data_IF_039595513906
#
_entry.id   IF_039595513906
#
_cell.length_a   1.000
_cell.length_b   1.000
_cell.length_c   1.000
_cell.angle_alpha   90.00
_cell.angle_beta   90.00
_cell.angle_gamma   90.00
#
_symmetry.space_group_name_H-M   'P 1'
#
loop_
_entity.id
_entity.type
_entity.pdbx_description
1 polymer ?
#
# COMPACT_ATOMS: atom_id res chain seq x y z
N UNK A 1 14.91 42.07 12.95
CA UNK A 1 16.00 41.59 12.87
C UNK A 1 16.43 40.09 12.12
N UNK A 2 17.32 40.22 11.42
CA UNK A 2 17.20 39.80 10.23
C UNK A 2 17.80 37.86 10.46
N UNK A 3 16.53 37.13 10.02
CA UNK A 3 17.11 35.74 9.88
C UNK A 3 18.17 35.57 9.16
N UNK A 4 19.04 34.75 9.05
CA UNK A 4 20.13 34.69 8.54
C UNK A 4 19.85 33.89 6.99
N UNK A 5 20.66 34.58 5.82
CA UNK A 5 20.18 33.88 3.98
C UNK A 5 21.14 32.68 4.58
N UNK A 6 20.35 31.42 4.24
CA UNK A 6 20.97 30.24 3.82
C UNK A 6 20.05 29.48 3.21
N UNK A 7 19.23 29.92 2.34
CA UNK A 7 18.76 28.55 1.45
C UNK A 7 19.78 27.88 0.92
N UNK A 8 20.01 26.61 1.86
CA UNK A 8 20.79 25.58 1.70
C UNK A 8 19.86 25.37 -0.05
N UNK A 9 20.29 25.41 -0.93
CA UNK A 9 20.54 25.37 -1.87
C UNK A 9 20.28 24.21 -2.37
N UNK A 10 18.87 23.88 -3.23
CA UNK A 10 18.07 22.42 -3.64
C UNK A 10 19.69 21.78 -4.27
N UNK A 11 20.56 21.13 -3.56
CA UNK A 11 21.53 20.31 -4.29
C UNK A 11 20.91 19.26 -5.34
N UNK A 12 21.08 19.61 -6.44
CA UNK A 12 20.67 18.45 -7.51
C UNK A 12 20.03 17.03 -7.21
N UNK A 13 18.74 17.82 -7.25
CA UNK A 13 17.48 16.77 -7.03
C UNK A 13 17.66 15.75 -8.60
N UNK A 14 17.81 14.52 -8.62
CA UNK A 14 17.99 13.79 -9.51
C UNK A 14 17.10 13.50 -10.14
N UNK A 15 17.07 13.63 -12.06
CA UNK A 15 15.85 13.82 -12.99
C UNK A 15 14.79 12.49 -12.16
N UNK A 16 15.39 11.43 -11.93
CA UNK A 16 14.87 10.21 -11.83
C UNK A 16 15.63 9.60 -10.18
N UNK A 17 14.75 8.72 -9.56
CA UNK A 17 15.44 8.27 -7.79
C UNK A 17 16.59 7.46 -8.41
N UNK A 18 17.57 7.33 -7.81
CA UNK A 18 18.58 6.66 -7.94
C UNK A 18 18.51 5.15 -7.19
N UNK A 19 17.39 4.71 -6.46
CA UNK A 19 17.06 3.47 -6.15
C UNK A 19 15.38 3.54 -5.80
N UNK A 20 14.90 2.43 -6.20
CA UNK A 20 13.63 1.69 -6.34
C UNK A 20 13.44 0.86 -5.28
N UNK A 21 12.49 0.73 -4.11
CA UNK A 21 11.98 -0.08 -3.41
C UNK A 21 10.70 -0.12 -3.30
N UNK A 22 10.66 -1.78 -3.45
CA UNK A 22 8.99 -2.12 -3.31
C UNK A 22 8.68 -2.86 -1.96
N UNK A 23 7.70 -2.54 -1.21
CA UNK A 23 7.42 -3.01 -0.29
C UNK A 23 6.05 -3.11 -0.16
N UNK A 24 5.09 -3.38 -1.13
CA UNK A 24 3.44 -3.44 -1.59
C UNK A 24 3.26 -4.63 -2.31
N UNK A 25 3.53 -5.44 -1.75
CA UNK A 25 3.72 -7.23 -2.43
C UNK A 25 5.40 -7.70 -2.21
N UNK A 26 5.88 -8.16 -2.94
CA UNK A 26 7.41 -9.01 -2.71
C UNK A 26 8.16 -7.39 -2.73
N UNK A 27 9.14 -7.69 -1.39
CA UNK A 27 10.56 -6.85 -1.08
C UNK A 27 11.49 -7.10 -2.11
N UNK A 28 11.45 -5.32 -2.57
CA UNK A 28 12.51 -5.88 -4.22
C UNK A 28 13.14 -4.22 -3.76
N UNK A 29 14.26 -4.25 -4.27
CA UNK A 29 15.57 -3.17 -4.61
C UNK A 29 15.82 -3.12 -5.40
N UNK A 30 15.84 -2.09 -6.75
CA UNK A 30 16.30 -1.81 -7.46
C UNK A 30 17.65 -0.35 -7.83
N UNK A 31 18.75 -0.57 -8.19
CA UNK A 31 19.17 0.90 -8.47
C UNK A 31 19.44 1.09 -9.93
N UNK A 32 18.95 2.49 -10.03
CA UNK A 32 19.10 3.07 -11.67
C UNK A 32 20.97 2.32 -12.36
N UNK A 33 20.06 2.31 -13.58
CA UNK A 33 21.68 1.76 -14.15
C UNK A 33 21.91 2.93 -15.33
N UNK A 34 20.31 3.17 -16.08
CA UNK A 34 20.96 4.42 -16.90
C UNK A 34 20.02 5.55 -17.32
N UNK A 35 20.17 6.61 -16.86
CA UNK A 35 19.57 8.00 -16.93
C UNK A 35 19.08 8.66 -18.17
N UNK A 36 19.90 7.84 -19.05
CA UNK A 36 20.16 8.41 -20.75
C UNK A 36 19.37 8.84 -21.36
N UNK A 37 18.32 8.32 -21.66
CA UNK A 37 16.58 8.20 -22.26
C UNK A 37 15.06 8.59 -21.48
N UNK A 38 14.14 8.85 -22.06
CA UNK A 38 13.10 9.12 -21.78
C UNK A 38 12.21 8.51 -20.58
N UNK A 39 13.20 7.15 -20.72
CA UNK A 39 12.84 6.01 -19.35
C UNK A 39 14.14 5.34 -18.85
N UNK A 40 13.96 6.02 -17.32
CA UNK A 40 14.78 5.63 -16.34
C UNK A 40 15.38 3.46 -16.27
N UNK A 41 16.35 3.04 -16.39
CA UNK A 41 16.56 1.59 -16.35
C UNK A 41 16.80 0.90 -14.81
N UNK A 42 16.17 0.53 -14.14
CA UNK A 42 16.47 -0.03 -13.31
C UNK A 42 16.86 -1.36 -12.89
N UNK A 43 17.65 -2.17 -12.05
CA UNK A 43 18.22 -2.99 -12.19
C UNK A 43 17.89 -3.50 -10.64
N UNK A 44 17.39 -4.93 -10.21
CA UNK A 44 16.84 -5.70 -9.31
C UNK A 44 18.37 -6.06 -8.74
N UNK A 45 18.70 -5.93 -7.40
CA UNK A 45 19.23 -6.57 -6.97
C UNK A 45 18.74 -7.72 -6.52
N UNK A 46 19.85 -8.57 -6.74
CA UNK A 46 19.53 -10.37 -6.86
C UNK A 46 19.79 -10.57 -5.18
N UNK A 47 19.28 -12.33 -4.89
CA UNK A 47 19.31 -12.60 -3.76
C UNK A 47 20.91 -12.43 -3.03
N UNK A 48 22.04 -12.95 -4.15
CA UNK A 48 23.03 -13.21 -3.45
C UNK A 48 23.84 -11.67 -3.13
N UNK A 49 23.22 -10.62 -3.19
CA UNK A 49 23.81 -9.05 -3.61
C UNK A 49 22.88 -9.05 -2.12
N UNK A 50 21.79 -9.68 -1.63
CA UNK A 50 20.65 -8.85 -0.21
C UNK A 50 21.05 -10.08 0.73
N UNK A 51 21.44 -11.48 0.53
CA UNK A 51 21.02 -12.77 1.28
C UNK A 51 21.82 -12.48 2.72
N UNK A 52 22.88 -11.65 2.47
CA UNK A 52 24.06 -12.30 3.68
C UNK A 52 23.26 -10.97 4.94
N UNK A 53 22.94 -10.23 4.79
CA UNK A 53 22.87 -9.04 5.11
C UNK A 53 21.75 -8.34 6.32
N UNK A 54 20.60 -9.56 6.59
CA UNK A 54 19.66 -9.56 7.05
C UNK A 54 19.59 -7.81 8.04
N UNK A 55 20.48 -7.83 9.04
CA UNK A 55 20.29 -6.76 9.91
C UNK A 55 20.23 -5.35 9.30
N UNK A 56 21.03 -5.40 7.85
CA UNK A 56 21.52 -4.41 7.08
C UNK A 56 19.65 -4.02 6.85
N UNK A 57 18.94 -4.89 5.99
CA UNK A 57 17.55 -4.82 5.32
C UNK A 57 16.61 -5.01 6.66
N UNK A 58 16.71 -5.10 7.66
CA UNK A 58 15.81 -5.02 8.84
C UNK A 58 15.95 -3.93 9.16
N UNK A 59 17.30 -3.11 9.23
CA UNK A 59 17.18 -1.76 9.85
C UNK A 59 16.43 -0.82 8.42
N UNK A 60 17.14 -1.18 7.63
CA UNK A 60 16.10 -0.49 6.05
C UNK A 60 14.54 -0.42 6.22
N UNK A 61 14.38 -1.70 6.20
CA UNK A 61 12.96 -1.65 6.65
C UNK A 61 11.99 -1.40 7.87
N UNK A 62 13.17 -1.11 8.74
CA UNK A 62 12.37 0.00 10.28
C UNK A 62 12.49 1.34 9.96
N UNK A 63 13.44 2.14 9.04
CA UNK A 63 13.55 3.30 8.40
C UNK A 63 12.53 3.79 7.93
N UNK A 64 12.34 2.65 6.62
CA UNK A 64 11.04 3.23 5.78
C UNK A 64 9.55 3.24 6.97
N UNK A 65 9.67 2.56 7.79
CA UNK A 65 8.49 2.73 8.51
C UNK A 65 8.29 3.26 9.46
N UNK A 66 9.68 4.61 9.98
CA UNK A 66 9.75 5.36 10.79
C UNK A 66 9.12 6.55 10.74
N UNK A 67 8.56 7.42 11.15
CA UNK A 67 8.13 8.71 10.77
C UNK A 67 9.44 9.46 9.95
N UNK A 68 8.86 10.18 8.69
CA UNK A 68 9.64 11.13 8.04
C UNK A 68 11.12 9.97 7.66
N UNK A 69 11.14 8.48 7.75
CA UNK A 69 12.14 8.01 7.24
C UNK A 69 13.36 8.21 8.16
N UNK A 70 12.99 8.28 9.87
CA UNK A 70 14.14 8.71 10.57
C UNK A 70 13.63 7.70 11.65
N UNK A 71 14.89 7.25 12.58
CA UNK A 71 15.02 6.92 13.68
C UNK A 71 16.42 7.07 14.57
N UNK A 72 16.23 6.95 15.64
CA UNK A 72 17.29 7.30 16.60
C UNK A 72 18.33 6.30 16.57
N UNK A 73 19.59 6.30 17.26
CA UNK A 73 20.66 5.28 17.39
C UNK A 73 19.48 4.43 18.12
N UNK A 74 19.04 4.62 19.23
CA UNK A 74 18.87 3.98 20.49
C UNK A 74 17.44 3.20 20.26
N UNK A 75 16.83 3.79 19.32
CA UNK A 75 15.73 3.47 18.46
C UNK A 75 15.88 1.94 17.63
N UNK A 76 16.90 2.08 17.02
CA UNK A 76 17.41 1.00 16.35
C UNK A 76 18.14 0.17 17.17
N UNK A 77 18.77 0.11 18.03
CA UNK A 77 19.29 -0.94 19.03
C UNK A 77 18.23 -1.60 19.24
N UNK A 78 17.23 -0.86 20.21
CA UNK A 78 15.99 -1.32 20.51
C UNK A 78 15.27 -2.76 19.90
N UNK A 79 15.03 -2.23 18.29
CA UNK A 79 14.58 -3.28 17.27
C UNK A 79 14.94 -4.03 17.01
N UNK A 80 16.12 -3.63 16.73
CA UNK A 80 17.56 -4.89 15.77
C UNK A 80 18.10 -5.82 16.61
N UNK A 81 18.54 -5.46 17.97
CA UNK A 81 18.83 -6.66 19.17
C UNK A 81 18.12 -6.04 20.73
N UNK A 82 17.25 -6.58 20.74
CA UNK A 82 16.57 -6.51 22.11
C UNK A 82 17.12 -7.19 23.17
N UNK A 83 17.88 -8.23 22.79
CA UNK A 83 18.60 -8.84 24.20
C UNK A 83 20.14 -8.39 24.07
N UNK A 84 20.53 -7.68 23.66
CA UNK A 84 22.09 -7.48 23.44
C UNK A 84 22.52 -5.97 24.58
N UNK A 85 23.65 -6.48 25.22
CA UNK A 85 24.39 -5.20 25.56
C UNK A 85 24.53 -4.18 25.27
N UNK A 86 24.32 -3.02 25.47
CA UNK A 86 24.54 -1.83 25.09
C UNK A 86 25.42 -1.11 24.08
N UNK A 87 27.02 -2.10 24.96
CA UNK A 87 28.26 -1.53 23.81
C UNK A 87 28.60 -2.54 22.60
N UNK A 88 28.27 -3.92 23.06
CA UNK A 88 28.60 -4.76 21.93
C UNK A 88 27.17 -4.72 20.26
N UNK A 89 25.59 -3.84 21.41
CA UNK A 89 25.08 -3.36 20.11
C UNK A 89 25.21 -1.81 18.98
N UNK A 90 26.40 -1.26 19.78
CA UNK A 90 27.09 0.04 19.42
C UNK A 90 27.70 -0.47 18.03
N UNK A 91 28.63 -0.90 18.47
CA UNK A 91 29.64 -1.50 17.47
C UNK A 91 28.75 -2.47 16.53
N UNK A 92 27.78 -3.09 16.41
CA UNK A 92 27.38 -3.69 15.32
C UNK A 92 26.32 -3.33 15.17
N UNK A 93 25.79 -1.51 15.61
CA UNK A 93 24.81 -1.03 14.66
C UNK A 93 25.69 -0.20 13.78
N UNK A 94 26.99 0.38 13.99
CA UNK A 94 27.72 1.16 13.20
C UNK A 94 28.35 -0.10 12.32
N UNK A 95 28.60 -0.95 12.41
CA UNK A 95 28.56 -2.47 11.42
C UNK A 95 27.74 -2.01 10.63
N UNK A 96 26.45 -2.20 10.77
CA UNK A 96 25.30 -2.53 10.32
C UNK A 96 24.93 -1.57 8.75
N UNK A 97 25.19 -0.47 9.71
CA UNK A 97 25.03 1.03 9.20
C UNK A 97 25.66 1.36 7.87
N UNK A 98 27.03 0.33 8.34
CA UNK A 98 28.27 0.61 6.97
C UNK A 98 27.91 -0.11 5.78
N UNK A 99 27.56 -1.54 6.34
CA UNK A 99 26.78 -2.21 5.38
C UNK A 99 25.52 -1.76 4.27
N UNK A 100 24.77 -1.30 5.02
CA UNK A 100 23.34 -0.60 4.61
C UNK A 100 23.88 0.35 3.62
N UNK A 101 24.58 1.59 3.67
CA UNK A 101 25.54 2.68 3.03
C UNK A 101 26.29 2.06 2.07
N UNK A 102 27.21 0.97 2.10
CA UNK A 102 27.93 0.22 0.88
C UNK A 102 27.38 -0.20 0.10
N UNK A 103 26.70 -1.41 0.59
CA UNK A 103 26.03 -2.57 -0.53
C UNK A 103 24.57 -2.33 -0.91
N UNK A 104 23.70 -2.12 0.26
CA UNK A 104 22.40 -1.47 -0.58
C UNK A 104 22.10 -0.09 -1.02
N UNK A 105 22.61 1.10 0.24
CA UNK A 105 22.18 2.38 -0.31
C UNK A 105 23.08 2.87 -1.07
N UNK A 106 24.51 2.59 -1.76
CA UNK A 106 25.06 3.04 -2.31
C UNK A 106 24.86 3.79 -3.94
N UNK A 107 24.61 5.02 -3.83
CA UNK A 107 24.36 5.53 -5.33
C UNK A 107 25.93 5.81 -6.40
N UNK A 108 25.47 5.96 -7.53
CA UNK A 108 26.78 5.40 -8.32
C UNK A 108 27.75 7.38 -8.28
N UNK A 109 26.80 8.30 -7.76
CA UNK A 109 27.63 9.49 -7.38
C UNK A 109 28.40 9.55 -5.95
N UNK A 110 28.90 8.82 -5.34
CA UNK A 110 29.34 8.16 -3.69
C UNK A 110 28.91 8.66 -2.79
N UNK A 111 27.80 8.94 -2.65
CA UNK A 111 27.11 9.43 -1.96
C UNK A 111 25.83 8.17 -1.59
N UNK A 112 25.50 8.07 0.20
CA UNK A 112 25.04 6.99 0.32
C UNK A 112 23.84 7.97 0.72
N UNK A 113 22.36 6.86 0.37
CA UNK A 113 21.39 7.06 0.49
C UNK A 113 20.70 7.41 1.96
N UNK A 114 21.70 6.87 2.98
CA UNK A 114 21.59 6.83 4.38
C UNK A 114 22.44 7.84 5.09
N UNK A 115 22.06 8.66 5.65
CA UNK A 115 22.72 9.99 6.18
C UNK A 115 22.42 10.04 7.66
N UNK A 116 23.84 10.47 8.39
CA UNK A 116 23.47 10.62 10.03
C UNK A 116 23.97 11.96 10.27
N UNK A 117 22.60 12.54 11.42
CA UNK A 117 22.50 13.39 11.77
C UNK A 117 22.85 13.57 13.33
N UNK A 118 23.89 14.28 13.87
CA UNK A 118 23.52 14.66 15.10
C UNK A 118 22.67 15.67 15.65
N UNK A 119 21.70 15.70 16.41
CA UNK A 119 20.65 16.53 17.11
C UNK A 119 20.16 16.25 18.65
N UNK A 120 20.72 17.45 19.03
CA UNK A 120 20.55 17.64 20.56
C UNK A 120 20.81 16.34 21.28
N UNK A 121 22.26 15.67 21.27
CA UNK A 121 23.17 15.01 22.22
C UNK A 121 22.56 13.30 21.58
N UNK A 122 21.52 13.68 20.40
CA UNK A 122 20.97 11.80 19.90
C UNK A 122 21.61 11.60 18.41
N UNK A 123 22.31 10.64 17.73
CA UNK A 123 22.19 10.27 17.02
C UNK A 123 20.83 9.77 15.74
N UNK A 124 20.79 10.35 14.92
CA UNK A 124 19.60 10.10 14.01
C UNK A 124 20.19 9.53 12.86
N UNK A 125 19.72 8.44 12.46
CA UNK A 125 19.91 8.09 10.73
C UNK A 125 18.67 7.92 9.95
N UNK A 126 18.85 8.66 8.74
CA UNK A 126 17.65 9.15 7.73
C UNK A 126 17.88 8.36 6.66
N UNK A 127 16.45 8.28 6.04
CA UNK A 127 17.17 7.74 4.43
C UNK A 127 16.85 8.97 3.60
N UNK A 128 16.92 9.33 2.49
CA UNK A 128 17.44 9.99 1.69
C UNK A 128 15.26 10.08 1.11
N UNK A 129 14.91 11.15 0.49
CA UNK A 129 13.49 11.73 0.28
C UNK A 129 13.06 10.97 -0.96
N UNK A 130 11.75 11.01 -1.00
CA UNK A 130 11.50 10.17 -2.65
C UNK A 130 11.82 10.75 -3.97
N UNK A 131 12.66 11.58 -3.80
CA UNK A 131 13.23 11.85 -5.52
C UNK A 131 14.35 10.99 -5.58
N UNK A 132 15.01 10.70 -4.09
CA UNK A 132 16.43 9.86 -4.56
C UNK A 132 16.21 8.60 -4.06
N UNK A 133 15.37 8.29 -3.17
CA UNK A 133 15.43 7.05 -2.43
C UNK A 133 13.18 6.50 -2.76
N UNK A 134 12.91 5.86 -3.80
CA UNK A 134 11.60 6.03 -4.29
C UNK A 134 11.00 5.03 -3.60
N UNK A 135 10.16 4.81 -2.42
CA UNK A 135 9.88 3.38 -1.67
C UNK A 135 8.10 3.93 -2.46
N UNK A 136 8.02 2.55 -2.95
CA UNK A 136 6.02 2.55 -3.41
C UNK A 136 4.77 2.63 -2.40
N UNK A 137 5.34 2.71 -1.21
CA UNK A 137 4.11 2.52 -0.17
C UNK A 137 4.14 4.19 -0.34
N UNK A 138 5.08 4.56 0.00
CA UNK A 138 5.70 6.68 -0.01
C UNK A 138 4.49 6.90 -1.11
N UNK A 139 4.90 6.61 -2.68
CA UNK A 139 4.37 7.01 -3.63
C UNK A 139 2.99 6.73 -3.56
N UNK A 140 2.31 5.90 -3.17
CA UNK A 140 0.98 5.63 -2.56
C UNK A 140 0.21 6.69 -1.79
N UNK A 141 0.34 6.69 -1.09
CA UNK A 141 0.30 8.23 0.02
C UNK A 141 0.20 9.27 -0.71
N UNK A 142 1.82 9.51 -1.56
CA UNK A 142 1.52 11.09 -1.77
C UNK A 142 0.69 10.93 -3.26
N UNK A 143 0.60 10.19 -3.87
CA UNK A 143 -0.50 10.30 -5.19
C UNK A 143 -2.02 10.14 -4.72
N UNK A 144 -2.39 9.78 -3.72
CA UNK A 144 -3.84 9.73 -3.34
C UNK A 144 -3.85 11.27 -2.24
N UNK A 145 -2.70 11.90 -1.85
CA UNK A 145 -3.01 13.34 -0.96
C UNK A 145 -2.98 14.59 -2.18
N UNK A 146 -2.21 13.57 -3.39
CA UNK A 146 -2.27 14.96 -5.29
C UNK A 146 -3.39 14.66 -5.48
N UNK A 147 -4.25 13.40 -5.46
CA UNK A 147 -5.45 13.23 -6.60
C UNK A 147 -6.56 13.69 -5.56
N UNK A 148 -6.95 14.11 -3.99
CA UNK A 148 -7.09 14.64 -2.75
C UNK A 148 -7.04 16.18 -3.28
N UNK A 149 -6.22 16.75 -3.84
CA UNK A 149 -5.91 18.18 -3.79
C UNK A 149 -6.09 18.36 -5.39
N UNK A 150 -6.08 17.54 -6.15
CA UNK A 150 -6.68 17.94 -7.61
C UNK A 150 -8.34 17.81 -7.78
N UNK A 151 -8.66 17.20 -6.93
CA UNK A 151 -10.33 17.13 -6.71
C UNK A 151 -10.66 18.73 -5.91
N UNK A 152 -9.75 18.89 -5.04
CA UNK A 152 -10.40 20.40 -4.25
C UNK A 152 -10.36 21.87 -5.23
N UNK A 153 -9.21 21.72 -6.10
CA UNK A 153 -9.04 22.66 -7.42
C UNK A 153 -9.93 22.26 -8.70
N UNK A 154 -11.11 21.49 -8.30
CA UNK A 154 -11.85 21.00 -9.68
C UNK A 154 -11.11 20.58 -10.71
N UNK A 155 -9.87 19.85 -10.60
CA UNK A 155 -9.25 19.51 -11.95
C UNK A 155 -9.38 17.82 -11.42
N UNK A 156 -9.23 16.63 -12.65
CA UNK A 156 -9.49 15.54 -12.51
C UNK A 156 -8.33 14.77 -11.56
N UNK A 157 -8.74 13.99 -10.25
CA UNK A 157 -7.64 13.16 -9.59
C UNK A 157 -7.84 12.32 -10.20
N UNK A 158 -8.48 11.39 -11.54
CA UNK A 158 -8.75 9.97 -11.49
C UNK A 158 -7.30 9.12 -11.71
N UNK A 159 -6.46 9.92 -12.67
CA UNK A 159 -4.93 9.49 -13.16
C UNK A 159 -4.10 9.17 -11.84
N UNK A 160 -4.14 10.04 -10.90
CA UNK A 160 -3.61 9.52 -9.71
C UNK A 160 -4.33 8.75 -9.05
N UNK A 161 -4.98 8.68 -8.75
CA UNK A 161 -6.21 7.33 -8.18
C UNK A 161 -5.47 5.70 -8.85
N UNK A 162 -5.67 6.08 -10.21
CA UNK A 162 -5.28 5.24 -11.33
C UNK A 162 -3.91 4.78 -10.93
N UNK A 163 -3.02 5.46 -11.02
CA UNK A 163 -1.20 4.78 -10.69
C UNK A 163 -0.91 4.93 -9.27
N UNK A 164 -1.90 5.59 -8.27
CA UNK A 164 -2.08 4.93 -6.72
C UNK A 164 -2.20 3.43 -6.96
N UNK A 165 -3.31 2.98 -7.31
CA UNK A 165 -3.80 1.65 -7.42
C UNK A 165 -2.78 0.85 -8.01
N UNK A 166 -2.46 0.90 -9.30
CA UNK A 166 -1.20 0.39 -9.46
C UNK A 166 0.21 0.05 -8.74
N UNK A 167 0.30 1.09 -7.99
CA UNK A 167 1.57 0.29 -6.78
C UNK A 167 1.08 -0.76 -5.87
N UNK A 168 -0.21 -1.28 -5.65
CA UNK A 168 -0.49 -2.08 -4.86
C UNK A 168 -0.08 -3.57 -5.19
N UNK A 169 0.50 -4.09 -5.35
CA UNK A 169 0.58 -5.42 -5.76
C UNK A 169 0.55 -6.96 -4.68
N UNK A 170 0.52 -5.99 -3.08
CA UNK A 170 0.10 -7.01 -2.43
C UNK A 170 0.53 -6.56 -0.92
N UNK A 171 0.32 -7.52 0.22
CA UNK A 171 0.43 -6.33 1.43
C UNK A 171 1.72 -5.92 1.66
N UNK A 172 1.42 -4.88 2.72
CA UNK A 172 2.73 -3.98 3.20
C UNK A 172 3.98 -5.17 3.81
N UNK A 173 4.98 -5.08 3.52
CA UNK A 173 6.15 -5.95 4.24
C UNK A 173 5.43 -7.55 4.45
N UNK A 174 5.13 -7.95 3.95
CA UNK A 174 4.70 -9.26 3.63
C UNK A 174 5.08 -10.47 4.55
N UNK A 175 6.92 -10.58 4.51
CA UNK A 175 7.77 -11.11 5.02
C UNK A 175 7.62 -10.76 6.42
N UNK A 176 7.43 -9.85 6.99
CA UNK A 176 7.30 -9.04 8.29
C UNK A 176 6.07 -8.90 9.16
N UNK A 177 4.95 -9.18 8.38
CA UNK A 177 3.68 -9.08 9.05
C UNK A 177 2.87 -8.85 10.77
N UNK A 178 4.12 -9.78 11.41
CA UNK A 178 3.77 -9.92 12.32
C UNK A 178 4.22 -9.04 13.31
N UNK A 179 5.37 -8.58 13.00
CA UNK A 179 6.12 -7.22 13.69
C UNK A 179 5.57 -6.22 14.04
N UNK A 180 5.43 -6.05 15.49
CA UNK A 180 5.07 -4.66 16.10
C UNK A 180 5.29 -3.63 15.65
N UNK A 181 6.68 -2.84 15.44
CA UNK A 181 7.17 -2.08 14.33
C UNK A 181 6.60 -1.10 13.78
N UNK A 182 5.90 -2.61 12.66
CA UNK A 182 5.11 -2.37 11.42
C UNK A 182 4.02 -1.56 11.43
N UNK A 183 3.44 -1.95 12.28
CA UNK A 183 1.80 -1.50 12.38
C UNK A 183 1.11 -0.28 12.62
N UNK A 184 1.90 0.68 12.63
CA UNK A 184 1.19 2.40 12.78
C UNK A 184 1.62 2.25 11.19
N UNK A 185 2.58 2.03 10.42
CA UNK A 185 3.18 2.36 9.50
C UNK A 185 1.85 1.75 8.59
N UNK A 186 1.78 -0.20 9.11
CA UNK A 186 0.65 -0.63 7.86
C UNK A 186 -0.50 0.03 8.15
N UNK A 187 -1.04 0.49 9.37
CA UNK A 187 -2.37 1.02 9.56
C UNK A 187 -2.72 2.08 8.01
N UNK A 188 -1.40 3.22 8.32
CA UNK A 188 -1.36 4.44 7.62
C UNK A 188 -1.34 3.49 6.10
N UNK A 189 -0.99 2.80 5.33
CA UNK A 189 -0.80 2.35 3.98
C UNK A 189 -2.46 1.95 3.64
N UNK A 190 -2.71 0.59 4.56
CA UNK A 190 -4.28 0.12 4.33
C UNK A 190 -5.33 0.95 4.35
N UNK A 191 -5.08 2.43 5.79
CA UNK A 191 -6.32 3.45 5.26
C UNK A 191 -5.98 3.87 3.49
N UNK A 192 -4.70 4.41 3.34
CA UNK A 192 -4.99 4.77 2.11
C UNK A 192 -5.30 3.90 1.18
N UNK A 193 -4.77 3.00 0.86
CA UNK A 193 -5.31 1.86 -0.01
C UNK A 193 -7.10 1.78 -0.02
N UNK A 194 -7.71 1.96 1.17
CA UNK A 194 -9.01 1.84 1.49
C UNK A 194 -10.03 2.86 0.88
N UNK A 195 -9.21 4.17 1.10
CA UNK A 195 -9.78 5.71 0.40
C UNK A 195 -9.33 5.31 -0.93
N UNK A 196 -8.63 5.27 -1.67
CA UNK A 196 -8.21 4.72 -2.65
C UNK A 196 -9.22 4.23 -3.93
N UNK A 197 -8.96 2.73 -3.07
CA UNK A 197 -10.47 2.38 -3.69
C UNK A 197 -12.15 2.69 -3.84
N UNK A 198 -12.65 3.29 -2.69
CA UNK A 198 -13.74 3.89 -2.46
C UNK A 198 -13.77 5.13 -3.69
N UNK A 199 -12.56 5.84 -3.61
CA UNK A 199 -12.32 7.39 -4.19
C UNK A 199 -12.76 6.44 -6.15
N UNK A 200 -11.78 5.90 -6.05
CA UNK A 200 -12.00 5.20 -7.57
C UNK A 200 -13.08 4.78 -8.29
N UNK A 201 -14.01 4.13 -7.06
CA UNK A 201 -15.27 3.23 -7.18
C UNK A 201 -16.60 4.60 -7.42
N UNK A 202 -16.28 5.74 -6.55
CA UNK A 202 -17.06 6.61 -6.63
C UNK A 202 -17.22 7.60 -8.20
N UNK A 203 -15.47 7.26 -8.79
CA UNK A 203 -15.76 8.10 -10.03
C UNK A 203 -15.53 7.82 -11.28
N UNK A 204 -15.49 5.84 -11.07
CA UNK A 204 -15.96 5.76 -12.30
C UNK A 204 -16.88 5.04 -12.31
N UNK A 205 -17.95 5.31 -10.75
CA UNK A 205 -19.46 5.16 -11.25
C UNK A 205 -19.90 6.51 -12.00
N UNK A 206 -19.46 7.36 -11.32
CA UNK A 206 -19.70 8.55 -11.97
C UNK A 206 -19.53 9.30 -13.30
N UNK A 207 -18.99 8.68 -13.70
CA UNK A 207 -18.53 8.90 -15.43
C UNK A 207 -18.95 7.51 -16.32
N UNK A 208 -19.33 6.76 -15.73
CA UNK A 208 -20.38 5.69 -16.30
C UNK A 208 -19.62 4.28 -16.88
N UNK A 209 -18.47 4.31 -16.01
CA UNK A 209 -17.30 3.09 -16.00
C UNK A 209 -17.91 1.92 -15.29
N UNK A 210 -18.77 1.61 -15.30
CA UNK A 210 -19.96 0.84 -14.24
C UNK A 210 -19.05 -0.57 -13.96
N UNK A 211 -18.70 -0.89 -15.21
CA UNK A 211 -17.72 -2.86 -15.29
C UNK A 211 -16.51 -2.10 -14.82
N UNK A 212 -16.17 -1.35 -14.69
CA UNK A 212 -14.17 -1.32 -13.74
C UNK A 212 -14.40 -0.97 -12.46
N UNK A 213 -15.97 0.07 -11.89
CA UNK A 213 -16.05 -0.17 -10.21
C UNK A 213 -16.56 -1.79 -10.12
N UNK A 214 -17.37 -2.28 -10.53
CA UNK A 214 -17.47 -3.96 -10.49
C UNK A 214 -16.21 -5.04 -9.91
N UNK A 215 -15.58 -4.49 -11.18
CA UNK A 215 -14.46 -5.27 -11.29
C UNK A 215 -13.34 -5.00 -10.16
N UNK A 216 -12.80 -3.77 -9.99
CA UNK A 216 -12.26 -3.15 -8.80
C UNK A 216 -13.20 -3.82 -7.06
N UNK A 217 -14.06 -3.99 -6.94
CA UNK A 217 -14.80 -4.32 -6.01
C UNK A 217 -14.83 -6.01 -5.89
N UNK A 218 -15.03 -6.42 -6.78
CA UNK A 218 -14.47 -7.78 -6.79
C UNK A 218 -13.31 -8.56 -6.71
N UNK A 219 -12.79 -7.55 -7.01
CA UNK A 219 -11.04 -7.91 -7.09
C UNK A 219 -10.65 -7.92 -4.93
N UNK A 220 -11.23 -6.95 -4.84
CA UNK A 220 -10.81 -6.52 -3.51
C UNK A 220 -11.61 -7.38 -2.46
N UNK A 221 -13.10 -7.55 -2.44
CA UNK A 221 -13.40 -8.86 -2.04
C UNK A 221 -12.92 -10.22 -1.76
N UNK A 222 -12.22 -10.08 -3.10
CA UNK A 222 -11.26 -11.71 -3.24
C UNK A 222 -10.31 -12.13 -1.73
N UNK A 223 -10.26 -10.58 -1.71
CA UNK A 223 -9.10 -11.05 -0.38
C UNK A 223 -9.32 -9.80 0.90
N UNK A 224 -10.26 -9.37 1.13
CA UNK A 224 -10.75 -8.76 2.13
C UNK A 224 -12.47 -8.88 1.92
N UNK A 225 -13.21 -10.33 2.04
CA UNK A 225 -14.52 -10.48 2.28
C UNK A 225 -15.02 -10.05 3.15
N UNK A 226 -14.81 -9.49 4.47
CA UNK A 226 -15.09 -9.26 5.78
C UNK A 226 -15.36 -7.91 5.71
N UNK A 227 -15.08 -7.02 4.19
CA UNK A 227 -15.09 -5.53 4.38
C UNK A 227 -16.34 -5.38 3.50
N UNK A 228 -17.59 -5.08 4.88
CA UNK A 228 -18.84 -4.84 4.29
C UNK A 228 -19.35 -3.57 3.41
N UNK A 229 -18.62 -2.73 3.72
CA UNK A 229 -18.58 -1.82 3.04
C UNK A 229 -18.50 -1.68 1.36
N UNK A 230 -17.27 -2.35 1.43
CA UNK A 230 -17.07 -2.90 -0.41
C UNK A 230 -17.99 -3.59 -0.71
N UNK A 231 -18.53 -4.91 -0.05
CA UNK A 231 -19.59 -5.49 0.02
C UNK A 231 -21.25 -4.67 -0.49
N UNK A 232 -21.42 -3.83 0.75
CA UNK A 232 -22.56 -3.36 0.31
C UNK A 232 -22.85 -2.50 -1.24
N UNK A 233 -21.50 -1.82 -1.53
CA UNK A 233 -21.30 -0.98 -2.62
C UNK A 233 -21.80 -1.92 -4.22
N UNK A 234 -21.38 -3.24 -3.70
CA UNK A 234 -21.10 -4.51 -5.14
C UNK A 234 -22.59 -4.90 -5.00
N UNK A 235 -22.64 -4.96 -4.18
CA UNK A 235 -24.67 -5.50 -4.10
C UNK A 235 -25.18 -4.53 -4.68
N UNK A 236 -25.31 -3.25 -4.27
CA UNK A 236 -26.14 -1.68 -4.97
C UNK A 236 -25.75 -2.06 -6.31
N UNK A 237 -24.30 -2.49 -7.21
CA UNK A 237 -23.96 -1.54 -8.82
C UNK A 237 -24.88 -3.10 -9.48
N UNK A 238 -24.65 -3.95 -8.45
CA UNK A 238 -25.45 -5.48 -9.46
C UNK A 238 -26.83 -5.75 -9.39
N UNK A 239 -27.13 -5.26 -8.30
CA UNK A 239 -28.86 -4.66 -8.11
C UNK A 239 -29.29 -3.94 -8.95
N UNK A 240 -28.89 -2.76 -9.20
CA UNK A 240 -28.91 -1.98 -10.44
C UNK A 240 -28.61 -2.29 -11.75
N UNK A 241 -28.09 -3.37 -11.91
CA UNK A 241 -27.79 -4.30 -13.25
C UNK A 241 -28.93 -5.53 -13.30
N UNK A 242 -30.14 -5.30 -12.28
CA UNK A 242 -31.24 -6.53 -12.60
C UNK A 242 -30.43 -7.89 -11.63
N UNK A 243 -28.80 -7.99 -11.49
CA UNK A 243 -28.01 -9.11 -10.76
C UNK A 243 -28.22 -9.30 -9.51
N UNK A 244 -29.62 -9.40 -9.17
CA UNK A 244 -29.64 -10.18 -8.06
C UNK A 244 -29.46 -11.08 -7.24
N UNK A 245 -29.57 -12.08 -8.07
CA UNK A 245 -28.86 -13.40 -7.55
C UNK A 245 -27.23 -13.46 -7.12
N UNK A 246 -26.66 -12.76 -7.81
CA UNK A 246 -25.44 -12.59 -7.66
C UNK A 246 -25.31 -11.53 -6.35
N UNK A 247 -25.64 -10.76 -6.07
CA UNK A 247 -25.82 -9.69 -5.02
C UNK A 247 -26.02 -10.50 -3.89
N UNK A 248 -26.64 -11.63 -3.77
CA UNK A 248 -27.13 -12.39 -2.83
C UNK A 248 -26.16 -13.46 -2.64
N UNK A 249 -25.65 -14.28 -3.19
CA UNK A 249 -24.49 -15.21 -3.07
C UNK A 249 -23.03 -14.23 -2.65
N UNK A 250 -22.75 -13.28 -3.21
CA UNK A 250 -21.58 -12.87 -2.62
C UNK A 250 -21.63 -12.27 -1.25
N UNK A 251 -23.00 -11.81 -0.51
CA UNK A 251 -23.38 -11.38 0.85
C UNK A 251 -23.21 -12.91 1.59
N UNK A 252 -23.97 -14.21 0.98
CA UNK A 252 -23.75 -15.44 1.59
C UNK A 252 -21.98 -15.89 1.69
N UNK A 253 -21.31 -15.71 0.96
CA UNK A 253 -20.29 -15.95 1.54
C UNK A 253 -19.08 -15.27 2.10
N UNK A 254 -19.64 -13.86 2.00
CA UNK A 254 -18.85 -12.72 3.06
C UNK A 254 -19.25 -13.01 4.62
N UNK A 255 -20.72 -13.08 4.56
CA UNK A 255 -21.25 -13.56 6.18
C UNK A 255 -21.18 -14.52 6.69
N UNK A 256 -20.75 -15.85 5.69
CA UNK A 256 -19.98 -17.07 6.10
C UNK A 256 -18.21 -16.85 6.33
N UNK A 257 -18.12 -16.04 6.30
CA UNK A 257 -16.50 -15.59 6.57
C UNK A 257 -16.01 -14.72 8.02
N UNK A 258 -17.28 -14.08 8.27
CA UNK A 258 -17.47 -13.41 8.91
C UNK A 258 -17.82 -14.12 10.50
N UNK A 259 -18.91 -15.09 10.54
CA UNK A 259 -19.24 -15.93 11.40
C UNK A 259 -17.74 -16.93 11.34
N UNK A 260 -17.10 -17.26 10.24
CA UNK A 260 -15.62 -17.74 10.92
C UNK A 260 -15.14 -17.14 11.14
N UNK A 261 -14.72 -15.57 11.52
CA UNK A 261 -14.43 -14.80 12.15
C UNK A 261 -14.94 -14.26 13.78
N UNK A 262 -15.55 -15.59 14.09
CA UNK A 262 -16.64 -14.98 15.30
C UNK A 262 -17.86 -13.80 14.88
N UNK A 263 -17.59 -12.89 14.07
CA UNK A 263 -18.36 -11.56 13.83
C UNK A 263 -19.69 -12.04 13.24
N UNK A 264 -20.33 -10.97 12.95
CA UNK A 264 -21.69 -10.72 12.41
C UNK A 264 -21.92 -10.14 11.27
N UNK A 265 -22.80 -10.45 10.40
CA UNK A 265 -22.52 -8.99 9.81
C UNK A 265 -23.28 -7.71 10.03
N UNK A 266 -23.03 -6.04 9.90
CA UNK A 266 -23.49 -5.43 10.59
C UNK A 266 -24.90 -5.02 10.30
N UNK A 267 -26.13 -4.36 10.75
CA UNK A 267 -27.28 -4.35 10.91
C UNK A 267 -27.71 -3.69 9.50
N UNK A 268 -27.04 -2.70 8.74
CA UNK A 268 -26.98 -2.20 7.35
C UNK A 268 -27.16 -3.35 6.48
N UNK A 269 -25.98 -4.22 6.22
CA UNK A 269 -25.63 -5.14 5.36
C UNK A 269 -26.54 -6.37 5.49
N UNK A 270 -27.00 -6.73 6.72
CA UNK A 270 -28.36 -7.49 6.87
C UNK A 270 -29.60 -7.61 6.16
N UNK A 271 -30.00 -5.56 6.80
CA UNK A 271 -30.93 -5.11 5.76
C UNK A 271 -31.01 -4.83 4.81
N UNK A 272 -29.71 -4.96 3.73
CA UNK A 272 -29.72 -4.83 2.30
C UNK A 272 -30.37 -6.13 2.09
N UNK A 273 -29.47 -7.12 2.16
CA UNK A 273 -29.97 -8.32 1.94
C UNK A 273 -31.23 -9.02 2.02
N UNK A 274 -31.99 -8.70 3.12
CA UNK A 274 -33.27 -8.96 3.37
C UNK A 274 -33.96 -8.48 2.64
N UNK A 275 -33.89 -6.84 1.94
CA UNK A 275 -34.32 -6.19 0.98
C UNK A 275 -34.08 -6.80 -0.13
N UNK A 276 -33.27 -7.01 -0.78
CA UNK A 276 -33.18 -7.94 -1.64
C UNK A 276 -34.03 -9.47 -2.08
N UNK A 277 -33.89 -9.89 -1.02
CA UNK A 277 -34.62 -11.26 -0.97
C UNK A 277 -36.04 -10.90 -0.94
N UNK A 278 -36.93 -10.02 -0.16
CA UNK A 278 -37.92 -9.96 -0.36
C UNK A 278 -38.65 -9.20 -2.01
N UNK A 279 -37.47 -8.52 -2.41
CA UNK A 279 -37.78 -8.06 -3.88
C UNK A 279 -37.65 -9.29 -5.25
N UNK A 280 -37.38 -10.15 -4.71
CA UNK A 280 -37.03 -11.27 -5.56
C UNK A 280 -38.57 -11.69 -6.05
N UNK A 281 -39.31 -12.38 -4.30
CA UNK A 281 -40.42 -12.93 -4.30
C UNK A 281 -41.31 -12.32 -4.44
N UNK A 282 -41.08 -11.30 -5.11
CA UNK A 282 -42.25 -10.59 -5.34
C UNK A 282 -42.54 -10.37 -7.18
N UNK A 283 -41.17 -10.59 -7.68
CA UNK A 283 -41.01 -10.60 -9.52
C UNK A 283 -40.77 -12.15 -9.47
N UNK A 284 -40.99 -13.18 -8.96
CA UNK A 284 -41.20 -14.82 -9.18
C UNK A 284 -42.73 -15.09 -9.50
N UNK A 285 -43.33 -13.83 -9.10
CA UNK A 285 -45.00 -13.50 -9.01
C UNK A 285 -44.91 -13.96 -10.63
N UNK A 286 -44.13 -12.78 -11.86
CA UNK A 286 -43.75 -12.02 -12.85
C UNK A 286 -43.00 -12.83 -14.11
N UNK A 287 -43.66 -13.76 -14.97
CA UNK A 287 -43.06 -15.19 -15.87
C UNK A 287 -42.27 -13.96 -16.66
N UNK A 288 -41.27 -13.11 -16.32
CA UNK A 288 -40.30 -13.15 -17.81
C UNK A 288 -38.76 -13.06 -17.11
N UNK A 289 -37.88 -13.59 -17.13
CA UNK A 289 -36.65 -13.76 -17.14
C UNK A 289 -35.82 -14.69 -17.64
N UNK A 290 -35.34 -13.93 -19.03
CA UNK A 290 -33.73 -14.20 -20.00
C UNK A 290 -33.07 -14.56 -19.25
N UNK A 291 -32.08 -15.67 -19.35
CA UNK A 291 -30.94 -15.67 -18.75
C UNK A 291 -29.65 -15.34 -19.51
N UNK A 292 -28.56 -14.41 -18.74
CA UNK A 292 -27.45 -14.15 -19.21
C UNK A 292 -26.65 -14.89 -17.73
N UNK A 293 -26.00 -15.72 -18.04
CA UNK A 293 -24.83 -16.06 -17.03
C UNK A 293 -23.59 -15.55 -17.25
N UNK A 294 -23.34 -14.50 -16.46
CA UNK A 294 -21.39 -14.20 -16.86
C UNK A 294 -20.86 -15.14 -16.31
N UNK A 295 -19.57 -15.08 -16.77
CA UNK A 295 -18.66 -16.23 -16.61
C UNK A 295 -17.65 -15.78 -15.49
N UNK A 296 -17.78 -15.27 -14.35
CA UNK A 296 -17.01 -14.81 -13.59
C UNK A 296 -17.36 -15.26 -12.15
N UNK A 297 -18.24 -15.93 -12.23
CA UNK A 297 -18.67 -16.94 -10.54
C UNK A 297 -17.49 -17.76 -10.44
N UNK A 298 -16.43 -18.47 -10.86
CA UNK A 298 -15.88 -19.58 -10.78
C UNK A 298 -14.62 -19.28 -9.99
N UNK A 299 -14.09 -17.85 -9.53
CA UNK A 299 -12.93 -17.83 -8.93
C UNK A 299 -13.07 -17.40 -7.60
N UNK A 300 -14.57 -16.97 -6.61
CA UNK A 300 -14.67 -16.90 -5.72
C UNK A 300 -14.61 -18.13 -5.10
N UNK A 301 -14.68 -19.38 -5.50
CA UNK A 301 -15.45 -20.54 -4.96
C UNK A 301 -13.70 -21.75 -5.07
N UNK A 302 -13.13 -21.34 -5.94
CA UNK A 302 -11.77 -22.19 -6.33
C UNK A 302 -10.45 -21.82 -5.57
N UNK A 303 -10.74 -21.21 -4.03
CA UNK A 303 -9.64 -20.40 -3.67
C UNK A 303 -10.07 -20.92 -2.06
N UNK A 304 -10.47 -22.08 -1.49
CA UNK A 304 -11.09 -22.76 -0.36
C UNK A 304 -9.99 -23.72 0.02
#
# INVERSE_FOLDING_TARGET
>A
MILPEGVVEERDKPRYPLMRITVLGEFTVAHVVSTSGDRPRYRLMTESELGGRKAALLMLKILICSPRRRATKTQLIKLLWPMRESEQANHALDTVSSILRRHILSASTHDSLLQTQRLNGETYFMLAGQSSLWVDADALVNLANTAVRYEQQAKDPLPYLEAAYALIKGEFLEDEAHCLWIQGRKQTIEGAKRRILYHLVALYIKNDRIRRAEELLFSFLQYHPEDEDALCHLMHLLVEQGRRQEALTIYHYSAQVLQELEREPAYYTQGLARQLKSSLKLHEKSPTYRTAVPRHIYIMIAVA
#
